data_IF_588711756884
#
_entry.id   IF_588711756884
#
_cell.length_a   1.000
_cell.length_b   1.000
_cell.length_c   1.000
_cell.angle_alpha   90.00
_cell.angle_beta   90.00
_cell.angle_gamma   90.00
#
_symmetry.space_group_name_H-M   'P 1'
#
loop_
_entity.id
_entity.type
_entity.pdbx_description
1 polymer ?
#
# COMPACT_ATOMS: atom_id res chain seq x y z
N UNK A 1 40.56 -44.00 -2.95
CA UNK A 1 39.79 -42.84 -4.31
C UNK A 1 39.48 -41.78 -3.69
N UNK A 2 40.01 -40.75 -4.13
CA UNK A 2 40.11 -39.18 -3.98
C UNK A 2 38.68 -38.97 -4.67
N UNK A 3 37.71 -38.77 -3.99
CA UNK A 3 36.30 -37.97 -4.19
C UNK A 3 36.72 -36.50 -4.92
N UNK A 4 36.41 -36.70 -5.77
CA UNK A 4 36.37 -34.87 -6.85
C UNK A 4 35.42 -34.44 -5.95
N UNK A 5 35.77 -33.64 -5.14
CA UNK A 5 34.73 -32.56 -4.20
C UNK A 5 34.63 -31.07 -4.69
N UNK A 6 35.22 -30.79 -5.88
CA UNK A 6 35.41 -29.66 -6.24
C UNK A 6 34.27 -29.57 -6.98
N UNK A 7 33.92 -30.32 -8.09
CA UNK A 7 32.55 -30.31 -9.02
C UNK A 7 30.90 -30.27 -8.15
N UNK A 8 30.83 -31.21 -7.24
CA UNK A 8 30.45 -31.16 -6.39
C UNK A 8 29.92 -29.78 -5.81
N UNK A 9 30.37 -28.94 -5.51
CA UNK A 9 30.72 -27.71 -4.42
C UNK A 9 30.27 -26.39 -5.41
N UNK A 10 30.67 -26.64 -6.69
CA UNK A 10 30.24 -25.57 -8.00
C UNK A 10 28.28 -25.90 -8.17
N UNK A 11 28.55 -27.71 -8.28
CA UNK A 11 27.16 -27.21 -8.35
C UNK A 11 25.78 -27.29 -7.42
N UNK A 12 26.18 -27.46 -6.47
CA UNK A 12 25.66 -26.75 -4.90
C UNK A 12 25.87 -25.10 -5.21
N UNK A 13 26.56 -24.81 -4.95
CA UNK A 13 26.98 -23.12 -5.45
C UNK A 13 26.36 -22.42 -6.68
N UNK A 14 25.75 -23.00 -7.71
CA UNK A 14 24.90 -22.72 -8.68
C UNK A 14 23.42 -23.18 -8.66
N UNK A 15 23.22 -24.40 -7.36
CA UNK A 15 21.63 -24.69 -7.12
C UNK A 15 21.33 -23.62 -6.19
N UNK A 16 21.75 -22.86 -5.11
CA UNK A 16 22.12 -22.12 -4.26
C UNK A 16 21.39 -20.25 -4.89
N UNK A 17 22.06 -20.17 -5.69
CA UNK A 17 22.27 -19.11 -6.54
C UNK A 17 21.01 -19.28 -7.52
N UNK A 18 20.36 -20.28 -7.48
CA UNK A 18 19.18 -20.28 -8.46
C UNK A 18 17.57 -20.02 -7.82
N UNK A 19 18.16 -20.76 -6.59
CA UNK A 19 17.02 -20.99 -5.33
C UNK A 19 16.90 -19.60 -4.92
N UNK A 20 17.80 -18.72 -4.26
CA UNK A 20 17.96 -16.74 -4.21
C UNK A 20 17.22 -16.19 -5.20
N UNK A 21 17.49 -16.63 -6.69
CA UNK A 21 16.95 -15.95 -7.33
C UNK A 21 15.61 -16.33 -7.82
N UNK A 22 15.24 -17.59 -7.46
CA UNK A 22 13.62 -18.05 -7.37
C UNK A 22 13.26 -17.09 -6.55
N UNK A 23 13.58 -17.17 -5.37
CA UNK A 23 12.98 -16.40 -3.99
C UNK A 23 12.72 -14.64 -4.04
N UNK A 24 13.94 -14.34 -5.05
CA UNK A 24 13.95 -12.87 -4.98
C UNK A 24 13.34 -12.45 -5.85
N UNK A 25 13.08 -12.88 -7.25
CA UNK A 25 11.93 -12.77 -8.72
C UNK A 25 10.60 -12.44 -8.05
N UNK A 26 10.10 -13.10 -6.66
CA UNK A 26 8.67 -13.22 -6.52
C UNK A 26 8.35 -11.90 -6.04
N UNK A 27 8.95 -10.58 -5.46
CA UNK A 27 8.72 -9.21 -5.13
C UNK A 27 8.40 -8.59 -5.89
N UNK A 28 7.11 -7.67 -6.30
CA UNK A 28 6.49 -6.96 -6.86
C UNK A 28 7.34 -5.69 -6.61
N UNK A 29 8.82 -5.13 -6.91
CA UNK A 29 8.92 -4.03 -7.34
C UNK A 29 8.39 -2.86 -8.13
N UNK A 30 8.33 -1.72 -7.52
CA UNK A 30 7.27 -0.69 -8.08
C UNK A 30 7.99 0.36 -7.77
N UNK A 31 8.24 1.43 -8.11
CA UNK A 31 8.42 2.28 -8.49
C UNK A 31 7.36 3.18 -7.75
N UNK A 32 7.46 4.45 -6.87
CA UNK A 32 6.86 4.78 -6.41
C UNK A 32 7.14 6.11 -5.46
N UNK A 33 6.59 7.60 -5.62
CA UNK A 33 6.93 8.79 -5.56
C UNK A 33 6.18 9.19 -4.43
N UNK A 34 6.39 8.22 -2.99
CA UNK A 34 5.75 8.59 -1.71
C UNK A 34 6.02 10.03 -1.29
N UNK A 35 7.31 10.47 -1.39
CA UNK A 35 7.68 11.86 -0.64
C UNK A 35 6.67 12.83 -1.42
N UNK A 36 6.27 13.08 -2.98
CA UNK A 36 5.73 13.65 -3.70
C UNK A 36 4.35 13.54 -3.15
N UNK A 37 3.86 12.50 -2.81
CA UNK A 37 2.47 12.51 -2.40
C UNK A 37 2.29 13.16 -0.70
N UNK A 38 3.23 12.57 0.13
CA UNK A 38 3.17 13.29 1.83
C UNK A 38 3.54 14.89 1.48
N UNK A 39 3.84 14.98 0.75
CA UNK A 39 4.51 16.68 0.39
C UNK A 39 2.94 17.19 -0.35
N UNK A 40 2.56 16.67 -1.32
CA UNK A 40 1.35 17.14 -2.04
C UNK A 40 -0.09 17.07 -0.88
N UNK A 41 -0.12 16.28 0.39
CA UNK A 41 -0.81 15.82 1.37
C UNK A 41 -0.50 16.52 2.55
N UNK A 42 0.87 17.10 2.70
CA UNK A 42 0.88 18.27 3.60
C UNK A 42 0.40 19.52 3.66
N UNK A 43 0.20 19.76 2.33
CA UNK A 43 -0.19 21.22 1.86
C UNK A 43 -1.76 21.23 2.04
N UNK A 44 -2.53 20.62 2.36
CA UNK A 44 -4.04 20.51 2.23
C UNK A 44 -4.75 19.64 3.45
N UNK A 45 -3.49 19.07 4.43
CA UNK A 45 -4.04 18.24 5.24
C UNK A 45 -5.00 19.02 6.55
N UNK A 46 -4.38 19.99 6.90
CA UNK A 46 -5.01 20.47 7.91
C UNK A 46 -6.77 20.96 7.53
N UNK A 47 -6.47 21.57 6.35
CA UNK A 47 -7.71 21.89 5.60
C UNK A 47 -8.67 20.47 5.38
N UNK A 48 -8.16 19.19 4.83
CA UNK A 48 -9.14 18.41 4.68
C UNK A 48 -9.37 17.74 6.30
N UNK A 49 -9.09 17.71 7.14
CA UNK A 49 -9.03 16.93 8.04
C UNK A 49 -9.92 18.06 9.47
N UNK A 50 -9.96 19.37 9.10
CA UNK A 50 -11.02 20.24 9.69
C UNK A 50 -12.23 20.30 9.14
N UNK A 51 -12.89 19.21 8.03
CA UNK A 51 -14.04 18.85 7.10
C UNK A 51 -14.00 17.55 7.77
N UNK A 52 -13.61 16.85 8.64
CA UNK A 52 -14.34 15.33 9.13
C UNK A 52 -15.31 15.78 10.26
N UNK A 53 -16.23 15.82 10.28
CA UNK A 53 -17.23 15.77 11.48
C UNK A 53 -17.06 14.31 12.56
N UNK A 54 -16.60 13.24 12.04
CA UNK A 54 -16.56 12.14 12.42
C UNK A 54 -15.18 11.84 13.42
N UNK A 55 -14.96 12.39 14.43
CA UNK A 55 -13.64 12.00 14.93
C UNK A 55 -13.62 11.05 16.40
N UNK A 56 -14.85 9.97 16.28
CA UNK A 56 -15.04 8.98 17.27
C UNK A 56 -15.10 7.39 16.34
N UNK A 57 -14.61 7.67 14.55
CA UNK A 57 -14.81 6.84 14.00
C UNK A 57 -13.15 6.71 13.62
N UNK A 58 -12.48 5.52 13.14
CA UNK A 58 -10.93 5.64 12.50
C UNK A 58 -11.14 4.25 11.46
N UNK A 59 -11.28 5.21 10.18
CA UNK A 59 -11.72 3.86 8.73
C UNK A 59 -10.32 3.14 8.84
N UNK A 60 -9.00 3.65 8.69
CA UNK A 60 -7.81 3.38 8.34
C UNK A 60 -7.35 2.93 10.12
N UNK A 61 -7.23 1.93 10.63
CA UNK A 61 -7.13 1.75 12.00
C UNK A 61 -5.60 1.19 12.19
N UNK A 62 -4.64 1.88 12.25
CA UNK A 62 -3.51 1.48 12.68
C UNK A 62 -3.54 -0.29 13.32
N UNK A 63 -3.85 -0.02 14.29
CA UNK A 63 -3.45 -1.73 14.91
C UNK A 63 -4.63 -2.74 14.75
N UNK A 64 -6.18 -2.81 14.06
CA UNK A 64 -6.57 -3.67 13.56
C UNK A 64 -6.61 -4.10 12.04
N UNK A 65 -6.55 -2.48 11.31
CA UNK A 65 -6.41 -3.10 9.83
C UNK A 65 -4.87 -3.06 9.26
N UNK A 66 -4.34 -2.14 9.41
CA UNK A 66 -2.75 -2.00 8.98
C UNK A 66 -1.43 -2.72 9.49
N UNK A 67 -1.72 -2.97 11.18
CA UNK A 67 -1.01 -3.76 11.91
C UNK A 67 -0.85 -5.48 11.50
N UNK A 68 0.59 -5.96 11.40
CA UNK A 68 0.55 -6.96 11.09
C UNK A 68 0.13 -7.62 10.30
N UNK A 69 0.81 -6.95 9.15
CA UNK A 69 0.54 -7.35 7.34
C UNK A 69 1.68 -7.87 7.55
N UNK A 70 2.05 -9.23 7.18
CA UNK A 70 3.18 -9.93 6.56
C UNK A 70 3.65 -9.11 5.18
N UNK A 71 5.03 -9.59 5.46
CA UNK A 71 5.85 -8.71 4.03
C UNK A 71 5.37 -9.45 2.75
N UNK A 72 4.66 -10.89 2.63
CA UNK A 72 4.00 -11.24 1.38
C UNK A 72 2.89 -10.54 1.04
N UNK A 73 2.14 -10.30 2.28
CA UNK A 73 0.98 -9.73 2.10
C UNK A 73 0.89 -8.43 1.79
N UNK A 74 1.97 -7.44 1.97
CA UNK A 74 1.75 -5.78 1.17
C UNK A 74 1.36 -5.31 0.34
N UNK A 75 2.04 -6.60 -0.94
CA UNK A 75 1.90 -6.06 -2.26
C UNK A 75 0.15 -6.26 -2.40
N UNK A 76 -0.65 -7.03 -1.98
CA UNK A 76 -1.92 -7.35 -1.35
C UNK A 76 -3.07 -6.16 -1.19
N UNK A 77 -2.78 -6.03 0.15
CA UNK A 77 -2.89 -5.18 1.12
C UNK A 77 -2.80 -3.56 0.17
N UNK A 78 -1.41 -3.37 -0.22
CA UNK A 78 -1.47 -2.32 -0.64
C UNK A 78 -2.90 -1.94 -2.06
N UNK A 79 -2.38 -2.62 -2.83
CA UNK A 79 -3.10 -2.97 -4.03
C UNK A 79 -5.01 -2.23 -3.81
N UNK A 80 -5.69 -3.63 -2.82
CA UNK A 80 -6.56 -3.75 -2.65
C UNK A 80 -6.92 -1.90 -2.14
N UNK A 81 -6.29 -1.62 -0.96
CA UNK A 81 -6.60 -0.05 -0.72
C UNK A 81 -6.77 1.01 -1.19
N UNK A 82 -5.36 1.15 -2.12
CA UNK A 82 -5.31 2.18 -3.29
C UNK A 82 -6.67 1.88 -4.06
N UNK A 83 -6.98 0.81 -4.80
CA UNK A 83 -8.65 0.31 -5.20
C UNK A 83 -9.57 0.97 -4.87
N UNK A 84 -9.71 0.75 -3.57
CA UNK A 84 -10.49 1.73 -2.87
C UNK A 84 -10.64 2.68 -2.71
N UNK A 85 -9.81 3.76 -2.25
CA UNK A 85 -9.37 4.81 -2.41
C UNK A 85 -9.41 5.54 -3.70
N UNK A 86 -9.13 4.84 -5.08
CA UNK A 86 -9.66 5.40 -6.08
C UNK A 86 -11.00 5.29 -6.45
N UNK A 87 -11.93 3.95 -6.48
CA UNK A 87 -12.83 3.52 -6.33
C UNK A 87 -13.99 4.65 -5.61
N UNK A 88 -13.95 4.20 -4.75
CA UNK A 88 -14.75 4.96 -3.39
C UNK A 88 -14.40 6.42 -3.12
N UNK A 89 -13.17 6.69 -2.64
CA UNK A 89 -13.25 7.85 -1.68
C UNK A 89 -12.75 9.04 -2.74
N UNK A 90 -11.87 9.33 -3.74
CA UNK A 90 -11.91 10.01 -4.35
C UNK A 90 -12.79 10.54 -5.76
N UNK A 91 -13.74 9.16 -5.63
CA UNK A 91 -14.96 9.37 -6.49
C UNK A 91 -16.16 10.13 -6.01
N UNK A 92 -16.28 10.19 -4.80
CA UNK A 92 -16.85 11.02 -3.84
C UNK A 92 -16.69 11.55 -3.16
N UNK A 93 -15.83 12.11 -3.45
CA UNK A 93 -15.37 13.82 -2.71
C UNK A 93 -15.46 14.58 -3.80
N UNK A 94 -16.29 15.83 -2.97
CA UNK A 94 -16.87 16.89 -3.60
C UNK A 94 -15.83 18.16 -2.76
N UNK A 95 -14.75 18.64 -3.66
CA UNK A 95 -14.37 19.80 -3.26
C UNK A 95 -13.99 21.13 -4.04
N UNK A 96 -14.77 22.29 -3.56
CA UNK A 96 -14.63 23.55 -4.19
C UNK A 96 -13.34 24.47 -4.41
N UNK A 97 -12.74 23.97 -3.43
CA UNK A 97 -11.34 24.83 -2.94
C UNK A 97 -10.33 24.38 -4.20
N UNK A 98 -9.85 24.83 -5.09
CA UNK A 98 -9.31 24.36 -6.04
C UNK A 98 -7.68 24.08 -5.65
N UNK A 99 -7.07 24.54 -4.48
CA UNK A 99 -5.80 24.13 -3.82
C UNK A 99 -5.78 22.78 -3.34
N UNK A 100 -6.90 22.54 -2.47
CA UNK A 100 -7.33 21.03 -2.15
C UNK A 100 -7.42 20.28 -3.03
N UNK A 101 -8.26 20.66 -3.91
CA UNK A 101 -8.96 19.74 -5.14
C UNK A 101 -7.55 18.85 -6.08
N UNK A 102 -6.26 20.26 -6.28
CA UNK A 102 -5.03 20.04 -6.81
C UNK A 102 -4.04 19.14 -6.21
N UNK A 103 -4.03 19.36 -4.97
CA UNK A 103 -3.38 17.79 -4.04
C UNK A 103 -4.20 16.68 -3.98
N UNK A 104 -5.95 16.41 -3.81
CA UNK A 104 -5.78 15.28 -4.08
C UNK A 104 -5.77 14.63 -5.31
N UNK A 105 -5.97 15.47 -6.10
CA UNK A 105 -6.17 14.70 -7.88
C UNK A 105 -4.57 13.93 -7.78
N UNK A 106 -3.02 15.47 -7.27
CA UNK A 106 -1.83 14.87 -7.54
C UNK A 106 -1.72 13.41 -6.77
N UNK A 107 -2.49 12.86 -5.37
CA UNK A 107 -2.60 11.64 -4.99
C UNK A 107 -3.17 10.87 -5.74
N UNK A 108 -4.30 11.04 -5.93
CA UNK A 108 -5.11 10.11 -6.74
C UNK A 108 -4.64 9.29 -8.38
N UNK A 109 -3.77 10.54 -8.93
CA UNK A 109 -3.26 9.71 -9.98
C UNK A 109 -1.94 9.00 -9.51
N UNK A 110 -1.35 9.39 -8.23
CA UNK A 110 -0.22 8.41 -8.02
C UNK A 110 -0.79 7.68 -7.24
N UNK A 111 -2.33 6.98 -6.76
CA UNK A 111 -2.75 5.95 -6.72
C UNK A 111 -2.96 4.99 -7.36
N UNK A 112 -3.86 5.62 -8.56
CA UNK A 112 -4.09 4.71 -9.90
C UNK A 112 -2.63 4.39 -10.34
N UNK A 113 -1.86 4.65 -10.76
CA UNK A 113 -0.16 4.52 -11.32
C UNK A 113 0.22 3.51 -10.48
N UNK A 114 0.11 3.61 -9.29
CA UNK A 114 0.52 2.61 -8.52
C UNK A 114 -0.38 1.16 -8.57
N UNK A 115 -1.86 1.16 -8.16
CA UNK A 115 -2.46 0.15 -8.25
C UNK A 115 -2.11 -0.50 -9.86
N UNK A 116 -2.22 0.19 -10.72
CA UNK A 116 -2.01 -0.35 -11.89
C UNK A 116 -0.77 -1.66 -12.19
N UNK A 117 0.27 -0.88 -11.65
CA UNK A 117 1.27 -1.52 -11.48
C UNK A 117 1.28 -2.79 -10.27
N UNK A 118 0.76 -3.02 -9.46
CA UNK A 118 0.53 -3.54 -8.34
C UNK A 118 -0.76 -5.00 -9.17
N UNK A 119 -1.86 -4.32 -9.85
CA UNK A 119 -2.60 -5.58 -10.67
C UNK A 119 -2.08 -6.11 -11.69
N UNK A 120 -0.29 -5.70 -12.26
CA UNK A 120 0.40 -6.45 -13.28
C UNK A 120 1.00 -7.51 -12.15
N UNK A 121 1.59 -7.16 -11.35
CA UNK A 121 2.37 -7.97 -10.39
C UNK A 121 1.00 -9.34 -9.48
N UNK A 122 -0.07 -8.95 -9.49
CA UNK A 122 -1.00 -9.50 -9.65
C UNK A 122 -1.33 -10.32 -10.39
N UNK A 123 -1.82 -9.98 -11.69
CA UNK A 123 -1.51 -11.33 -12.75
C UNK A 123 -0.65 -11.87 -13.24
N UNK A 124 0.30 -11.40 -13.00
CA UNK A 124 2.04 -12.47 -13.26
C UNK A 124 2.09 -13.00 -11.69
N UNK A 125 0.80 -13.25 -10.83
CA UNK A 125 1.71 -14.02 -9.53
C UNK A 125 2.80 -13.94 -9.13
N UNK A 126 3.18 -12.55 -9.28
CA UNK A 126 4.00 -11.98 -7.66
C UNK A 126 3.14 -11.05 -6.56
N UNK A 127 1.99 -11.65 -6.54
CA UNK A 127 1.60 -10.75 -5.34
C UNK A 127 0.36 -11.63 -4.77
N UNK A 128 0.95 -12.12 -3.92
CA UNK A 128 -0.33 -13.31 -3.19
C UNK A 128 -1.39 -12.75 -1.60
N UNK A 129 -2.24 -12.85 -1.82
CA UNK A 129 -3.06 -12.64 -0.86
C UNK A 129 -3.81 -13.83 0.17
N UNK A 130 -3.38 -13.65 1.15
CA UNK A 130 -3.93 -14.42 2.58
C UNK A 130 -5.37 -14.07 2.89
N UNK A 131 -6.26 -14.70 2.93
CA UNK A 131 -7.50 -14.80 4.09
C UNK A 131 -7.42 -13.58 5.18
N UNK A 132 -6.55 -13.57 6.11
CA UNK A 132 -6.72 -13.07 7.16
C UNK A 132 -6.43 -11.12 6.60
N UNK A 133 -5.67 -11.12 5.34
CA UNK A 133 -5.29 -9.68 5.38
C UNK A 133 -7.04 -9.54 4.18
N UNK A 134 -7.05 -9.98 3.60
CA UNK A 134 -8.28 -9.84 2.49
C UNK A 134 -9.62 -9.49 4.16
N UNK A 135 -9.28 -10.33 5.28
CA UNK A 135 -10.68 -9.95 5.99
C UNK A 135 -10.37 -8.55 6.87
N UNK A 136 -9.10 -8.50 7.54
CA UNK A 136 -8.61 -6.95 7.60
C UNK A 136 -9.09 -5.86 6.50
N UNK A 137 -8.69 -6.15 4.99
CA UNK A 137 -9.21 -4.98 3.95
C UNK A 137 -10.27 -5.40 4.07
N UNK A 138 -11.39 -6.09 4.79
CA UNK A 138 -13.09 -5.94 4.39
C UNK A 138 -13.16 -5.11 5.60
N UNK A 139 -12.52 -5.05 7.01
CA UNK A 139 -12.41 -4.26 8.02
C UNK A 139 -12.53 -2.98 7.67
N UNK A 140 -11.96 -2.12 6.81
CA UNK A 140 -11.72 -0.74 6.16
C UNK A 140 -12.71 -0.49 5.68
N UNK A 141 -13.15 -1.38 4.33
CA UNK A 141 -14.51 -1.53 3.86
C UNK A 141 -15.69 -1.11 4.65
N UNK A 142 -15.96 -2.00 5.61
CA UNK A 142 -16.79 -1.64 6.61
C UNK A 142 -17.33 -0.65 7.28
N UNK A 143 -15.72 -0.46 7.73
CA UNK A 143 -15.83 0.91 8.58
C UNK A 143 -16.03 2.27 7.86
N UNK A 144 -15.88 2.33 6.31
CA UNK A 144 -16.31 3.36 5.63
C UNK A 144 -17.90 3.00 5.21
N UNK A 145 -18.46 2.03 5.18
CA UNK A 145 -19.85 1.82 4.95
C UNK A 145 -21.17 1.57 5.89
N UNK A 146 -20.54 2.11 7.21
CA UNK A 146 -20.84 2.63 8.35
C UNK A 146 -21.65 4.00 8.01
N UNK A 147 -20.76 5.24 7.47
CA UNK A 147 -20.75 6.16 7.25
C UNK A 147 -22.13 6.79 6.44
N UNK A 148 -22.20 7.46 5.86
CA UNK A 148 -22.97 8.20 4.79
C UNK A 148 -21.74 8.34 3.77
N UNK A 149 -21.91 8.13 2.33
CA UNK A 149 -20.62 8.13 1.68
C UNK A 149 -19.84 9.75 1.41
N UNK A 150 -20.59 10.37 1.12
CA UNK A 150 -19.57 11.72 1.22
C UNK A 150 -18.50 11.91 2.36
N UNK A 151 -19.14 11.72 3.52
CA UNK A 151 -18.57 11.74 4.88
C UNK A 151 -17.42 11.15 5.08
N UNK A 152 -17.98 10.02 5.16
CA UNK A 152 -16.87 8.64 4.57
C UNK A 152 -15.33 8.87 3.68
N UNK A 153 -16.11 9.80 2.11
CA UNK A 153 -14.34 10.11 1.49
C UNK A 153 -14.22 10.99 2.22
N UNK A 154 -14.34 11.64 3.14
CA UNK A 154 -14.00 13.29 4.06
C UNK A 154 -12.99 12.56 4.90
N UNK A 155 -13.63 11.23 5.77
CA UNK A 155 -12.71 10.92 6.54
C UNK A 155 -11.66 10.59 5.86
N UNK A 156 -11.86 9.36 5.12
CA UNK A 156 -10.59 8.73 4.34
C UNK A 156 -9.77 9.43 3.92
N UNK A 157 -9.64 10.44 3.40
CA UNK A 157 -8.40 11.71 2.84
C UNK A 157 -7.86 12.14 4.21
N UNK A 158 -9.11 12.67 5.23
CA UNK A 158 -8.41 12.71 6.69
C UNK A 158 -7.11 12.25 7.09
N UNK A 159 -7.54 10.45 6.66
CA UNK A 159 -6.40 9.52 7.23
C UNK A 159 -5.70 9.27 6.23
N UNK A 160 -5.09 9.83 5.18
CA UNK A 160 -3.92 9.57 3.96
C UNK A 160 -2.75 9.56 4.42
N UNK A 161 -2.22 10.29 5.93
CA UNK A 161 -0.97 10.56 6.78
C UNK A 161 -0.50 8.86 7.28
N UNK A 162 -1.73 8.45 8.01
CA UNK A 162 -1.76 7.02 8.10
C UNK A 162 -1.38 5.90 7.04
N UNK A 163 -2.04 5.94 6.04
CA UNK A 163 -2.07 5.40 4.54
C UNK A 163 -0.64 5.43 4.04
N UNK A 164 -0.42 6.62 4.18
CA UNK A 164 1.16 7.02 3.19
C UNK A 164 2.21 6.82 4.06
N UNK A 165 1.81 6.84 5.11
CA UNK A 165 3.23 6.34 6.35
C UNK A 165 3.01 4.76 6.43
N UNK A 166 2.19 3.78 6.34
CA UNK A 166 2.21 3.07 6.13
C UNK A 166 2.88 1.89 4.99
N UNK A 167 2.38 3.00 3.66
CA UNK A 167 3.04 2.43 2.50
C UNK A 167 4.48 2.55 2.31
N UNK A 168 5.02 3.58 2.97
CA UNK A 168 6.57 4.12 3.29
C UNK A 168 6.95 3.25 3.86
N UNK A 169 6.69 2.66 4.93
CA UNK A 169 7.49 1.52 5.94
C UNK A 169 7.38 0.47 5.45
N UNK A 170 6.59 0.06 4.26
CA UNK A 170 6.45 -0.93 3.89
C UNK A 170 7.58 -1.41 2.65
N UNK A 171 7.48 -0.53 1.56
CA UNK A 171 8.36 -0.11 0.34
C UNK A 171 9.80 0.08 0.52
N UNK A 172 9.73 1.14 1.34
CA UNK A 172 11.07 1.81 1.70
C UNK A 172 12.01 0.50 2.06
N UNK A 173 13.65 0.85 1.47
CA UNK A 173 14.35 -0.14 2.07
C UNK A 173 14.56 -0.32 3.58
N UNK A 174 14.64 -1.17 4.59
CA UNK A 174 15.44 -0.95 5.46
C UNK A 174 16.56 -0.82 5.78
N UNK A 175 17.24 0.33 6.22
CA UNK A 175 18.33 0.28 6.15
C UNK A 175 19.06 -0.56 6.92
N UNK A 176 20.09 -1.45 6.22
CA UNK A 176 20.64 -2.63 6.60
C UNK A 176 21.79 -1.39 7.87
N UNK A 177 21.28 -1.81 9.31
CA UNK A 177 22.31 -1.69 10.24
C UNK A 177 23.24 -2.38 9.73
N UNK A 178 24.78 -1.96 9.90
CA UNK A 178 26.17 -2.78 9.47
C UNK A 178 26.43 -2.94 11.22
#
# INVERSE_FOLDING_TARGET
MKLSGFPLCLLCAILFLWLAHAGSLRRCLISMDIHHMEKSFQGIKTAVQAKDSFQNITILSASETLYNITSSDVCCMTKDVLQFYVDKVFRNHEESDPRIQRGLSTIANSFLHIRNALEQCRSQKNCYCRKETTSKFQLIVRNYEQMEVKAAAIKSLGELDILLSWISRNYQPKATTK
#
